data_IF_252667232581
#
_entry.id   IF_252667232581
#
_cell.length_a   1.000
_cell.length_b   1.000
_cell.length_c   1.000
_cell.angle_alpha   90.00
_cell.angle_beta   90.00
_cell.angle_gamma   90.00
#
_symmetry.space_group_name_H-M   'P 1'
#
loop_
_entity.id
_entity.type
_entity.pdbx_description
1 polymer ?
#
# COMPACT_ATOMS: atom_id res chain seq x y z
N UNK A 1 -55.50 38.60 -8.17
CA UNK A 1 -54.65 39.74 -9.09
C UNK A 1 -53.84 39.74 -7.58
N UNK A 2 -52.29 38.86 -7.46
CA UNK A 2 -51.53 39.84 -7.02
C UNK A 2 -50.29 38.90 -6.55
N UNK A 3 -49.27 39.03 -6.69
CA UNK A 3 -48.61 37.51 -7.24
C UNK A 3 -47.80 36.99 -5.41
N UNK A 4 -46.89 35.72 -5.84
CA UNK A 4 -46.31 35.02 -5.13
C UNK A 4 -45.05 35.52 -4.51
N UNK A 5 -44.63 34.96 -3.27
CA UNK A 5 -43.17 35.03 -3.53
C UNK A 5 -42.36 34.06 -2.09
N UNK A 6 -42.22 32.45 -3.02
CA UNK A 6 -41.35 32.05 -2.48
C UNK A 6 -40.05 32.24 -1.98
N UNK A 7 -38.94 32.25 -0.65
CA UNK A 7 -37.83 32.53 -0.41
C UNK A 7 -37.18 31.09 0.03
N UNK A 8 -36.78 30.42 -0.61
CA UNK A 8 -35.97 29.40 -0.33
C UNK A 8 -34.38 29.66 0.28
N UNK A 9 -34.53 29.25 1.42
CA UNK A 9 -33.15 29.76 2.00
C UNK A 9 -32.29 28.34 2.35
N UNK A 10 -32.17 28.20 0.78
CA UNK A 10 -30.51 27.05 0.96
C UNK A 10 -29.45 27.89 1.57
N UNK A 11 -29.27 27.66 2.93
CA UNK A 11 -28.22 28.12 3.56
C UNK A 11 -27.04 27.33 2.97
N UNK A 12 -26.39 28.16 2.17
CA UNK A 12 -24.90 27.51 1.74
C UNK A 12 -23.31 27.06 2.74
N UNK A 13 -23.47 25.63 2.99
CA UNK A 13 -21.97 25.72 3.75
C UNK A 13 -21.36 26.14 3.16
N UNK A 14 -20.72 26.94 3.92
CA UNK A 14 -19.17 27.94 3.84
C UNK A 14 -18.53 26.97 3.58
N UNK A 15 -17.84 25.93 2.38
CA UNK A 15 -16.82 25.43 1.98
C UNK A 15 -15.67 26.12 2.24
N UNK A 16 -14.87 25.55 3.32
CA UNK A 16 -13.91 26.11 3.87
C UNK A 16 -12.64 25.59 3.12
N UNK A 17 -12.71 26.29 1.78
CA UNK A 17 -10.90 26.37 0.65
C UNK A 17 -10.12 26.08 1.45
N UNK A 18 -9.37 26.50 2.76
CA UNK A 18 -8.62 26.99 3.38
C UNK A 18 -8.04 24.88 3.50
N UNK A 19 -9.09 23.87 3.96
CA UNK A 19 -8.51 22.88 3.92
C UNK A 19 -9.06 21.72 3.21
N UNK A 20 -9.62 22.48 1.79
CA UNK A 20 -9.85 21.35 0.29
C UNK A 20 -8.89 20.56 0.09
N UNK A 21 -7.36 21.02 0.28
CA UNK A 21 -6.21 20.23 0.52
C UNK A 21 -5.83 19.37 1.10
N UNK A 22 -6.73 19.04 2.22
CA UNK A 22 -6.80 18.17 3.59
C UNK A 22 -7.80 17.37 3.34
N UNK A 23 -9.03 17.27 2.29
CA UNK A 23 -9.96 16.21 2.20
C UNK A 23 -9.84 15.07 1.07
N UNK A 24 -8.05 15.12 1.17
CA UNK A 24 -7.95 14.25 0.21
C UNK A 24 -8.06 12.51 0.46
N UNK A 25 -8.80 12.13 0.80
CA UNK A 25 -8.91 11.05 1.36
C UNK A 25 -10.41 10.51 -0.12
N UNK A 26 -10.57 11.34 -0.39
CA UNK A 26 -11.65 11.28 -1.60
C UNK A 26 -11.63 10.20 -2.42
N UNK A 27 -10.11 9.78 -3.04
CA UNK A 27 -9.76 9.20 -3.92
C UNK A 27 -9.68 7.55 -3.88
N UNK A 28 -10.30 6.98 -4.61
CA UNK A 28 -10.83 5.18 -4.08
C UNK A 28 -9.12 4.55 -4.12
N UNK A 29 -8.24 4.82 -4.81
CA UNK A 29 -7.15 4.31 -4.70
C UNK A 29 -5.85 5.21 -2.84
N UNK A 30 -6.68 5.59 -2.43
CA UNK A 30 -6.14 6.00 -1.08
C UNK A 30 -6.43 5.15 0.17
N UNK A 31 -5.44 4.36 0.48
CA UNK A 31 -6.08 3.81 1.69
C UNK A 31 -5.05 3.81 3.36
N UNK A 32 -5.93 3.53 4.47
CA UNK A 32 -5.43 3.50 5.05
C UNK A 32 -4.72 2.46 5.88
N UNK A 33 -3.30 2.59 6.20
CA UNK A 33 -2.17 1.28 6.84
C UNK A 33 -3.17 1.19 8.36
N UNK A 34 -3.11 -0.12 8.17
CA UNK A 34 -3.07 -0.85 9.12
C UNK A 34 -2.47 -2.55 9.44
N UNK A 35 -2.05 -2.95 10.43
CA UNK A 35 -1.91 -4.16 10.72
C UNK A 35 -2.06 -5.38 10.02
N UNK A 36 -0.47 -5.76 9.90
CA UNK A 36 -0.65 -7.75 8.69
C UNK A 36 -0.95 -8.80 9.98
N UNK A 37 -2.16 -9.20 9.90
CA UNK A 37 -1.98 -10.82 10.31
C UNK A 37 -1.15 -11.75 9.65
N UNK A 38 -0.09 -11.58 8.96
CA UNK A 38 0.93 -12.63 8.39
C UNK A 38 2.04 -11.54 8.29
N UNK A 39 3.05 -12.44 8.56
CA UNK A 39 4.10 -11.71 8.33
C UNK A 39 5.02 -12.23 6.99
N UNK A 40 4.66 -11.77 5.73
CA UNK A 40 5.17 -11.90 4.35
C UNK A 40 5.50 -10.43 4.01
N UNK A 41 6.88 -10.49 3.62
CA UNK A 41 7.16 -9.34 3.35
C UNK A 41 6.81 -8.99 1.95
N UNK A 42 6.28 -9.56 1.22
CA UNK A 42 5.91 -9.29 -0.23
C UNK A 42 4.68 -9.30 -0.41
N UNK A 43 3.23 -9.48 0.59
CA UNK A 43 1.81 -9.61 0.51
C UNK A 43 1.50 -8.38 1.23
N UNK A 44 0.35 -8.08 0.70
CA UNK A 44 -0.29 -7.29 1.08
C UNK A 44 -1.86 -7.55 1.26
N UNK A 45 -3.04 -7.36 2.33
CA UNK A 45 -3.94 -7.47 2.57
C UNK A 45 -5.11 -6.70 2.70
N UNK A 46 -6.10 -6.69 1.17
CA UNK A 46 -7.26 -5.88 1.58
C UNK A 46 -8.37 -6.20 1.14
N UNK A 47 -9.57 -5.35 1.73
CA UNK A 47 -11.17 -5.81 1.61
C UNK A 47 -11.27 -5.90 -0.42
N UNK A 48 -12.36 -7.68 -0.84
CA UNK A 48 -12.14 -8.07 -1.97
C UNK A 48 -12.91 -6.76 -2.62
N UNK A 49 -13.79 -6.07 -1.71
CA UNK A 49 -14.57 -5.17 -2.58
C UNK A 49 -13.36 -4.20 -3.21
N UNK A 50 -12.45 -3.09 -2.39
CA UNK A 50 -11.54 -2.54 -2.50
C UNK A 50 -11.06 -3.25 -3.35
N UNK A 51 -10.38 -3.87 -3.75
CA UNK A 51 -9.69 -4.78 -4.83
C UNK A 51 -10.44 -4.40 -6.18
N UNK A 52 -11.64 -5.09 -6.15
CA UNK A 52 -12.54 -4.81 -7.60
C UNK A 52 -12.74 -3.12 -8.11
N UNK A 53 -12.72 -2.50 -7.00
CA UNK A 53 -13.12 -0.91 -7.41
C UNK A 53 -11.47 -0.62 -7.80
N UNK A 54 -10.16 -1.22 -7.41
CA UNK A 54 -8.82 -0.76 -8.13
C UNK A 54 -8.80 -1.83 -8.83
N UNK A 55 -9.42 -2.33 -9.62
CA UNK A 55 -9.38 -3.97 -10.67
C UNK A 55 -8.23 -4.43 -10.73
N UNK A 56 -8.06 -5.16 -9.31
CA UNK A 56 -7.09 -5.61 -8.76
C UNK A 56 -7.42 -7.36 -8.44
N UNK A 57 -7.06 -8.06 -8.81
CA UNK A 57 -7.24 -9.48 -8.63
C UNK A 57 -6.27 -10.33 -7.56
N UNK A 58 -6.36 -11.32 -7.11
CA UNK A 58 -5.73 -11.97 -6.19
C UNK A 58 -4.48 -12.87 -6.57
N UNK A 59 -3.73 -12.18 -6.33
CA UNK A 59 -1.94 -12.61 -6.93
C UNK A 59 -1.46 -10.96 -7.77
N UNK A 60 -2.01 -10.50 -8.31
CA UNK A 60 -1.67 -9.33 -9.18
C UNK A 60 -0.79 -8.76 -8.13
N UNK A 61 0.62 -8.07 -8.90
CA UNK A 61 1.65 -7.51 -8.27
C UNK A 61 0.95 -5.65 -8.48
N UNK A 62 1.21 -4.71 -7.66
CA UNK A 62 1.26 -3.51 -7.58
C UNK A 62 1.84 -2.52 -7.03
N UNK A 63 1.98 -1.19 -7.35
CA UNK A 63 2.65 -0.40 -6.71
C UNK A 63 2.16 0.49 -5.27
N UNK A 64 2.91 0.72 -4.27
CA UNK A 64 2.56 1.39 -2.98
C UNK A 64 3.47 2.36 -3.16
N UNK A 65 2.74 3.67 -3.24
CA UNK A 65 3.70 4.98 -2.63
C UNK A 65 3.13 5.54 -1.54
N UNK A 66 4.19 5.49 -0.72
CA UNK A 66 4.11 6.12 0.49
C UNK A 66 5.08 7.41 0.71
N UNK A 67 5.26 7.72 1.49
CA UNK A 67 5.66 8.71 2.21
C UNK A 67 7.30 9.20 1.71
N UNK A 68 7.86 10.75 1.89
CA UNK A 68 9.06 10.83 1.25
C UNK A 68 9.69 9.92 -0.12
N UNK A 69 8.79 10.09 -1.11
CA UNK A 69 8.50 9.46 -2.45
C UNK A 69 9.38 8.15 -2.47
N UNK A 70 9.16 7.23 -1.82
CA UNK A 70 9.42 6.07 -1.38
C UNK A 70 8.07 4.95 -1.88
N UNK A 71 8.23 4.28 -2.41
CA UNK A 71 7.75 2.94 -3.28
C UNK A 71 8.23 1.64 -2.85
N UNK A 72 6.97 0.44 -3.05
CA UNK A 72 7.13 -0.64 -2.75
C UNK A 72 6.41 -1.56 -3.54
N UNK A 73 6.71 -2.67 -3.93
CA UNK A 73 5.58 -3.19 -5.22
C UNK A 73 5.14 -5.08 -3.93
N UNK A 74 4.07 -5.07 -3.92
CA UNK A 74 3.71 -6.23 -3.15
C UNK A 74 2.57 -6.66 -4.12
N UNK A 75 2.17 -7.97 -3.68
CA UNK A 75 1.41 -9.07 -4.59
C UNK A 75 0.14 -8.25 -3.46
N UNK A 76 -1.27 -8.75 -3.91
CA UNK A 76 -2.46 -8.48 -3.66
C UNK A 76 -2.80 -9.42 -2.74
N UNK A 77 -3.38 -9.90 -1.81
CA UNK A 77 -4.57 -10.77 -1.27
C UNK A 77 -5.83 -10.55 -0.78
N UNK A 78 -7.01 -10.84 -1.11
CA UNK A 78 -8.49 -10.68 -0.51
C UNK A 78 -8.15 -11.28 0.77
N UNK A 79 -8.59 -10.24 1.80
CA UNK A 79 -8.97 -10.46 2.87
C UNK A 79 -10.54 -10.02 3.61
N UNK A 80 -11.57 -10.95 3.52
CA UNK A 80 -12.81 -10.44 3.90
C UNK A 80 -12.83 -9.62 5.39
N UNK A 81 -11.94 -10.25 6.73
CA UNK A 81 -12.02 -9.51 7.90
C UNK A 81 -11.32 -8.35 7.60
N UNK A 82 -10.34 -7.57 6.35
CA UNK A 82 -10.48 -5.78 6.57
C UNK A 82 -11.20 -5.50 6.22
N UNK A 83 -11.47 -4.06 6.99
CA UNK A 83 -11.98 -3.12 6.47
C UNK A 83 -11.70 -2.39 4.99
N UNK A 84 -12.93 -2.32 4.19
CA UNK A 84 -12.82 -1.40 2.73
C UNK A 84 -11.75 -0.26 3.04
N UNK A 85 -11.79 0.57 3.77
CA UNK A 85 -10.99 1.56 3.47
C UNK A 85 -9.26 1.43 3.76
N UNK A 86 -8.87 -0.08 4.47
CA UNK A 86 -7.72 -0.43 5.17
C UNK A 86 -7.59 -0.83 4.24
N UNK A 87 -5.63 -1.19 4.42
CA UNK A 87 -4.47 -1.80 4.03
C UNK A 87 -3.68 -2.37 4.99
N UNK A 88 -3.94 -4.26 4.83
CA UNK A 88 -2.99 -4.86 6.29
C UNK A 88 -1.67 -4.98 5.51
N UNK A 89 -0.66 -4.36 5.46
CA UNK A 89 1.13 -4.83 5.73
C UNK A 89 1.65 -5.07 6.45
N UNK A 90 3.10 -5.64 6.54
CA UNK A 90 3.44 -5.87 7.67
C UNK A 90 4.67 -4.57 8.02
N UNK A 91 5.44 -4.39 9.34
CA UNK A 91 6.23 -4.27 9.32
C UNK A 91 7.48 -3.84 8.59
N UNK A 92 7.87 -4.39 7.61
CA UNK A 92 8.88 -4.27 7.00
C UNK A 92 8.43 -3.12 5.49
N UNK A 93 7.54 -3.66 4.83
CA UNK A 93 6.56 -2.91 4.03
C UNK A 93 6.33 -1.80 4.28
N UNK A 94 6.15 -1.58 5.98
CA UNK A 94 6.14 0.08 6.17
C UNK A 94 6.94 0.88 5.70
N UNK A 95 8.23 0.00 6.72
CA UNK A 95 9.21 0.83 7.06
C UNK A 95 10.33 1.08 5.76
N UNK A 96 10.14 0.48 4.42
CA UNK A 96 10.62 0.61 2.99
C UNK A 96 9.12 1.46 2.57
N UNK A 97 8.21 2.25 2.89
CA UNK A 97 7.11 3.18 2.11
C UNK A 97 7.22 4.34 3.24
N UNK A 98 7.99 3.94 4.50
CA UNK A 98 8.09 5.20 5.86
C UNK A 98 7.35 5.82 6.22
N UNK A 99 5.85 5.00 6.61
CA UNK A 99 4.76 5.02 7.38
C UNK A 99 4.23 4.52 8.58
N UNK A 100 3.34 4.58 8.88
CA UNK A 100 2.74 4.00 10.45
C UNK A 100 1.53 3.97 10.27
N UNK A 101 1.26 3.40 11.06
CA UNK A 101 -0.38 3.03 11.35
C UNK A 101 -1.05 3.89 11.37
N UNK A 102 -2.17 4.09 11.07
CA UNK A 102 -3.45 4.90 10.33
C UNK A 102 -2.59 5.99 9.43
N UNK A 103 -1.49 6.07 8.31
CA UNK A 103 -1.14 6.63 7.69
C UNK A 103 -1.84 6.24 6.61
N UNK A 104 -1.89 7.13 5.28
CA UNK A 104 -2.83 7.22 4.20
C UNK A 104 -1.62 6.69 3.23
N UNK A 105 -1.53 5.46 2.64
CA UNK A 105 -0.88 5.46 1.27
C UNK A 105 -1.60 5.55 -0.40
N UNK A 106 -1.14 5.72 -1.21
CA UNK A 106 -1.61 5.41 -3.00
C UNK A 106 -1.71 4.34 -3.21
N UNK A 107 -2.35 2.86 -3.95
CA UNK A 107 -2.62 2.25 -4.54
C UNK A 107 -2.41 2.48 -6.16
N UNK A 108 -1.52 2.18 -6.76
CA UNK A 108 -0.96 1.71 -8.36
C UNK A 108 -1.57 0.25 -8.80
N UNK A 109 -2.00 -0.24 -9.98
CA UNK A 109 -1.73 -1.09 -10.79
C UNK A 109 -0.65 -0.91 -11.53
N UNK A 110 0.09 -2.53 -11.41
CA UNK A 110 1.52 -2.32 -12.08
C UNK A 110 1.83 -3.75 -12.63
N UNK A 111 1.34 -3.67 -13.95
CA UNK A 111 1.59 -4.88 -15.32
C UNK A 111 2.26 -5.32 -15.45
N UNK A 112 3.57 -4.23 -15.29
CA UNK A 112 4.83 -4.25 -16.49
C UNK A 112 5.78 -4.25 -15.49
N UNK A 113 5.59 -5.75 -14.50
CA UNK A 113 6.61 -6.01 -13.60
C UNK A 113 7.45 -7.34 -14.44
N UNK A 114 8.67 -7.00 -14.72
CA UNK A 114 9.60 -8.03 -15.48
C UNK A 114 10.25 -8.97 -14.22
N UNK A 115 10.79 -9.76 -14.65
CA UNK A 115 11.67 -10.90 -14.12
C UNK A 115 13.51 -10.04 -14.43
N UNK A 116 13.48 -9.82 -13.14
CA UNK A 116 15.16 -9.14 -12.91
C UNK A 116 15.84 -10.56 -13.44
N UNK A 117 16.97 -10.22 -14.14
CA UNK A 117 17.77 -10.72 -14.68
C UNK A 117 19.14 -11.37 -13.49
N UNK A 118 19.38 -9.97 -12.88
CA UNK A 118 20.79 -10.01 -11.50
C UNK A 118 20.12 -9.25 -10.19
N UNK A 119 20.16 -9.28 -9.39
CA UNK A 119 20.03 -8.76 -7.90
C UNK A 119 21.23 -8.86 -7.21
N UNK A 120 21.64 -7.71 -6.89
CA UNK A 120 22.53 -7.13 -5.65
C UNK A 120 22.17 -6.64 -4.62
N UNK A 121 22.52 -8.20 -3.65
CA UNK A 121 21.85 -7.71 -2.07
C UNK A 121 23.07 -7.60 -0.91
N UNK A 122 23.08 -6.24 -0.50
CA UNK A 122 24.26 -6.38 0.79
C UNK A 122 23.23 -6.85 1.84
N UNK A 123 24.08 -7.07 3.24
CA UNK A 123 23.61 -7.42 4.35
C UNK A 123 23.55 -5.95 5.13
N UNK A 124 23.13 -5.82 5.94
CA UNK A 124 23.52 -4.87 7.50
C UNK A 124 24.49 -5.18 7.71
N UNK A 125 25.38 -3.88 8.31
CA UNK A 125 26.66 -3.92 8.53
C UNK A 125 26.22 -4.73 10.43
N UNK A 126 25.34 -4.09 10.96
CA UNK A 126 24.64 -4.08 12.21
C UNK A 126 24.22 -5.56 12.21
N UNK A 127 23.59 -6.73 11.63
CA UNK A 127 23.06 -7.97 11.30
C UNK A 127 24.01 -8.82 11.16
N UNK A 128 25.09 -8.39 10.89
CA UNK A 128 26.45 -9.97 10.10
C UNK A 128 27.48 -10.53 11.31
N UNK A 129 27.16 -9.65 12.68
CA UNK A 129 28.46 -9.83 13.46
C UNK A 129 27.50 -11.21 13.98
N UNK A 130 28.56 -12.51 14.01
CA UNK A 130 28.90 -13.88 14.52
C UNK A 130 28.32 -14.37 13.74
N UNK A 131 27.58 -14.43 12.08
CA UNK A 131 27.56 -15.21 10.94
C UNK A 131 28.36 -15.30 10.45
N UNK A 132 29.21 -16.80 10.39
CA UNK A 132 29.83 -17.20 9.57
C UNK A 132 29.07 -17.91 8.61
N UNK A 133 29.84 -18.23 7.11
CA UNK A 133 29.68 -18.92 6.46
C UNK A 133 28.91 -18.18 4.84
N UNK A 134 28.76 -19.09 3.95
CA UNK A 134 27.51 -18.47 2.59
C UNK A 134 26.00 -17.52 2.88
N UNK A 135 26.23 -16.17 2.84
CA UNK A 135 24.69 -15.70 3.52
C UNK A 135 23.92 -16.22 2.32
N UNK A 136 24.32 -16.40 0.78
CA UNK A 136 23.37 -16.44 -0.10
C UNK A 136 22.62 -17.95 0.32
N UNK A 137 23.60 -19.28 0.37
CA UNK A 137 22.78 -20.55 0.70
C UNK A 137 21.79 -20.70 2.21
N UNK A 138 22.31 -20.00 3.23
CA UNK A 138 21.55 -19.83 4.38
C UNK A 138 20.39 -19.11 4.05
N UNK A 139 20.19 -17.88 3.31
CA UNK A 139 19.10 -16.85 3.67
C UNK A 139 18.76 -16.64 2.39
N UNK A 140 19.09 -16.27 1.08
CA UNK A 140 18.44 -16.13 -0.15
C UNK A 140 18.07 -17.58 -1.08
N UNK A 141 18.76 -18.78 -1.01
CA UNK A 141 18.07 -19.70 -1.86
C UNK A 141 17.19 -20.05 -1.77
N UNK A 142 16.30 -19.85 -0.36
CA UNK A 142 14.49 -20.21 -0.40
C UNK A 142 13.30 -19.25 -0.94
N UNK A 143 14.05 -18.28 -1.68
CA UNK A 143 13.23 -17.01 -2.07
C UNK A 143 13.33 -17.66 -3.32
N UNK A 144 11.93 -18.61 -3.88
CA UNK A 144 12.20 -18.80 -4.98
C UNK A 144 11.97 -18.30 -6.49
N UNK A 145 12.56 -16.94 -6.20
CA UNK A 145 12.92 -15.90 -7.55
C UNK A 145 14.68 -16.25 -7.78
N UNK A 146 15.86 -16.65 -6.60
CA UNK A 146 17.27 -16.61 -6.45
C UNK A 146 17.62 -18.01 -6.69
N UNK A 147 18.23 -18.44 -8.12
CA UNK A 147 19.02 -19.38 -7.90
C UNK A 147 20.17 -19.20 -8.48
N UNK A 148 21.59 -19.21 -7.88
CA UNK A 148 23.29 -19.13 -8.05
C UNK A 148 23.89 -19.51 -9.46
N UNK A 149 23.91 -18.59 -10.41
CA UNK A 149 25.10 -19.35 -11.85
C UNK A 149 26.55 -19.20 -11.11
#
# INVERSE_FOLDING_TARGET
MSHEAESSDSKGAVKDFSTAILERMKAPNRLVVDEAIHDDNSVVAMHPATMEKLQLFRGDTFLIKGKKRRDTICIALADDACDEPKIRMNKVVRTNLRVRLGDVVSVHQCPDVKYGTRVHILPLDDTIEGVTGDLFDAYLKHIPACEER
#
